data_IF_740496684769
#
_entry.id   IF_740496684769
#
_cell.length_a   1.000
_cell.length_b   1.000
_cell.length_c   1.000
_cell.angle_alpha   90.00
_cell.angle_beta   90.00
_cell.angle_gamma   90.00
#
_symmetry.space_group_name_H-M   'P 1'
#
loop_
_entity.id
_entity.type
_entity.pdbx_description
1 polymer ?
#
# COMPACT_ATOMS: atom_id res chain seq x y z
N UNK A 1 1.02 -18.45 -22.39
CA UNK A 1 -0.45 -18.23 -22.12
C UNK A 1 -0.57 -16.28 -21.62
N UNK A 2 -1.44 -15.65 -22.38
CA UNK A 2 -2.07 -14.40 -21.60
C UNK A 2 -2.20 -14.29 -20.12
N UNK A 3 -1.36 -13.61 -19.98
CA UNK A 3 -1.60 -12.97 -18.38
C UNK A 3 -3.15 -12.38 -18.03
N UNK A 4 -3.76 -13.21 -17.48
CA UNK A 4 -5.65 -13.31 -17.31
C UNK A 4 -5.49 -11.56 -16.71
N UNK A 5 -5.84 -10.35 -17.38
CA UNK A 5 -6.06 -9.18 -17.02
C UNK A 5 -7.64 -9.03 -16.34
N UNK A 6 -8.04 -8.57 -15.37
CA UNK A 6 -9.03 -7.74 -15.13
C UNK A 6 -10.18 -7.44 -15.59
N UNK A 7 -11.30 -7.94 -15.88
CA UNK A 7 -12.40 -7.13 -16.85
C UNK A 7 -12.66 -5.96 -16.81
N UNK A 8 -12.63 -5.18 -17.69
CA UNK A 8 -13.15 -3.54 -18.00
C UNK A 8 -14.18 -3.54 -18.73
N UNK A 9 -14.99 -2.32 -18.35
CA UNK A 9 -16.27 -2.08 -19.33
C UNK A 9 -16.13 -1.19 -20.31
N UNK A 10 -17.18 -1.11 -21.23
CA UNK A 10 -17.05 -0.27 -22.51
C UNK A 10 -16.61 1.08 -22.33
N UNK A 11 -16.97 1.56 -21.11
CA UNK A 11 -17.08 2.57 -20.33
C UNK A 11 -15.44 3.25 -20.38
N UNK A 12 -14.99 2.31 -19.52
CA UNK A 12 -13.72 2.09 -19.28
C UNK A 12 -12.14 2.65 -20.52
N UNK A 13 -13.08 1.79 -21.44
CA UNK A 13 -12.04 2.06 -22.88
C UNK A 13 -12.05 3.46 -23.07
N UNK A 14 -13.28 3.89 -22.82
CA UNK A 14 -13.71 5.68 -23.55
C UNK A 14 -12.68 6.95 -22.74
N UNK A 15 -12.30 6.22 -21.83
CA UNK A 15 -11.11 7.09 -20.79
C UNK A 15 -9.86 7.33 -20.60
N UNK A 16 -9.19 8.41 -20.67
CA UNK A 16 -7.71 9.27 -21.29
C UNK A 16 -7.05 8.40 -20.42
N UNK A 17 -6.93 7.53 -19.34
CA UNK A 17 -5.89 6.57 -18.91
C UNK A 17 -6.14 5.52 -19.43
N UNK A 18 -7.45 4.65 -20.53
CA UNK A 18 -7.46 3.40 -20.83
C UNK A 18 -5.92 2.89 -20.95
N UNK A 19 -5.61 3.96 -21.76
CA UNK A 19 -3.98 3.61 -22.79
C UNK A 19 -3.00 2.54 -21.29
N UNK A 20 -3.09 3.34 -19.99
CA UNK A 20 -2.19 2.35 -19.04
C UNK A 20 -2.55 1.14 -18.78
N UNK A 21 -3.84 0.53 -18.74
CA UNK A 21 -4.44 -0.80 -18.62
C UNK A 21 -4.04 -1.60 -19.85
N UNK A 22 -4.01 -1.05 -21.15
CA UNK A 22 -3.20 -1.86 -22.31
C UNK A 22 -1.90 -2.29 -22.10
N UNK A 23 -0.81 -1.30 -21.19
CA UNK A 23 0.45 -1.69 -20.49
C UNK A 23 1.07 -2.72 -20.41
N UNK A 24 1.39 -3.52 -20.47
CA UNK A 24 2.20 -4.67 -19.63
C UNK A 24 2.89 -4.65 -17.92
N UNK A 25 2.56 -5.16 -17.30
CA UNK A 25 2.83 -4.69 -15.21
C UNK A 25 4.10 -4.21 -15.98
N UNK A 26 4.75 -3.40 -15.18
CA UNK A 26 6.47 -3.62 -14.51
C UNK A 26 6.57 -4.92 -14.06
N UNK A 27 7.83 -5.48 -14.57
CA UNK A 27 8.61 -6.01 -14.17
C UNK A 27 8.99 -5.98 -12.89
N UNK A 28 9.23 -6.65 -11.36
CA UNK A 28 9.82 -6.31 -10.19
C UNK A 28 11.12 -7.24 -10.36
N UNK A 29 12.13 -6.89 -9.73
CA UNK A 29 13.75 -7.37 -9.97
C UNK A 29 13.27 -8.97 -8.97
N UNK A 30 14.03 -10.16 -9.70
CA UNK A 30 13.62 -11.21 -9.85
C UNK A 30 13.99 -11.60 -7.87
N UNK A 31 14.92 -11.15 -7.56
CA UNK A 31 15.73 -10.95 -6.11
C UNK A 31 14.47 -10.37 -5.33
N UNK A 32 13.43 -9.91 -5.47
CA UNK A 32 12.76 -9.27 -4.73
C UNK A 32 11.59 -10.35 -4.47
N UNK A 33 11.23 -10.89 -5.37
CA UNK A 33 10.09 -12.20 -5.37
C UNK A 33 10.90 -13.27 -4.92
N UNK A 34 12.24 -13.48 -4.73
CA UNK A 34 12.85 -14.65 -4.24
C UNK A 34 13.22 -14.51 -3.12
N UNK A 35 13.34 -13.44 -2.21
CA UNK A 35 13.59 -13.37 -0.65
C UNK A 35 12.34 -13.88 -0.57
N UNK A 36 11.32 -13.30 -1.17
CA UNK A 36 9.69 -13.80 -0.17
C UNK A 36 10.08 -15.65 -0.47
N UNK A 37 9.88 -16.03 -2.11
CA UNK A 37 9.92 -17.62 -2.06
C UNK A 37 11.25 -18.16 -1.06
N UNK A 38 11.55 -17.61 -0.81
CA UNK A 38 12.79 -18.36 0.15
C UNK A 38 12.00 -18.74 1.56
N UNK A 39 11.22 -18.53 1.53
CA UNK A 39 10.64 -18.54 3.09
C UNK A 39 10.28 -17.63 4.11
N UNK A 40 9.91 -17.79 5.69
CA UNK A 40 9.28 -16.46 6.12
C UNK A 40 11.30 -15.84 6.35
N UNK A 41 11.15 -14.44 7.07
CA UNK A 41 11.96 -13.99 7.89
C UNK A 41 12.14 -14.31 9.06
N UNK A 42 13.47 -14.65 9.94
CA UNK A 42 13.45 -14.36 11.54
C UNK A 42 12.83 -13.76 12.32
N UNK A 43 11.28 -13.77 12.73
CA UNK A 43 10.62 -12.51 13.26
C UNK A 43 11.26 -11.43 14.24
N UNK A 44 12.82 -12.10 15.40
CA UNK A 44 13.18 -11.31 15.35
C UNK A 44 14.04 -9.61 15.00
N UNK A 45 13.77 -9.78 13.17
CA UNK A 45 14.51 -9.11 12.10
C UNK A 45 13.61 -8.62 11.90
N UNK A 46 12.59 -8.74 11.78
CA UNK A 46 11.05 -7.98 12.24
C UNK A 46 10.56 -6.79 12.71
N UNK A 47 10.49 -5.59 12.23
CA UNK A 47 9.95 -4.51 13.13
C UNK A 47 8.34 -4.64 13.61
N UNK A 48 8.91 -4.63 15.19
CA UNK A 48 7.44 -4.44 15.75
C UNK A 48 6.70 -3.41 15.30
N UNK A 49 5.11 -3.42 15.60
CA UNK A 49 4.02 -2.45 15.19
C UNK A 49 4.42 -1.36 16.07
N UNK A 50 4.50 -1.78 17.66
CA UNK A 50 4.96 -0.67 18.51
C UNK A 50 6.26 0.25 18.24
N UNK A 51 7.22 -0.18 17.34
CA UNK A 51 8.45 0.35 17.29
C UNK A 51 8.32 1.28 15.73
N UNK A 52 7.44 1.12 15.33
CA UNK A 52 7.02 1.60 13.56
C UNK A 52 7.91 2.89 13.68
N UNK A 53 7.70 3.99 14.37
CA UNK A 53 8.36 5.35 14.52
C UNK A 53 10.11 4.46 13.87
N UNK A 54 10.64 3.80 14.43
CA UNK A 54 12.09 3.63 14.09
C UNK A 54 12.16 3.64 12.62
N UNK A 55 11.43 3.23 11.93
CA UNK A 55 11.02 3.43 10.59
C UNK A 55 11.97 5.64 9.96
N UNK A 56 11.80 6.14 10.67
CA UNK A 56 12.34 7.37 10.93
C UNK A 56 13.85 7.59 10.93
N UNK A 57 14.72 6.59 11.69
CA UNK A 57 15.83 6.41 11.78
C UNK A 57 16.55 6.12 10.44
N UNK A 58 17.97 7.04 10.16
CA UNK A 58 18.79 6.85 9.07
C UNK A 58 18.64 5.00 8.80
N UNK A 59 19.09 5.11 7.14
CA UNK A 59 19.79 3.54 6.86
C UNK A 59 18.70 2.79 6.37
N UNK A 60 18.82 1.50 6.69
CA UNK A 60 17.50 0.20 6.02
C UNK A 60 17.95 -0.61 7.68
N UNK A 61 16.89 -1.61 7.46
CA UNK A 61 17.03 -2.49 8.37
C UNK A 61 17.02 -3.70 7.89
N UNK A 62 18.19 -4.80 8.19
CA UNK A 62 18.26 -5.73 7.42
C UNK A 62 17.52 -6.35 6.69
N UNK A 63 16.20 -7.01 7.17
CA UNK A 63 15.13 -7.38 6.26
C UNK A 63 14.04 -5.99 5.75
N UNK A 64 14.57 -5.46 4.86
CA UNK A 64 14.11 -4.27 4.07
C UNK A 64 12.28 -5.31 3.50
N UNK A 65 12.72 -6.63 2.76
CA UNK A 65 11.40 -7.01 1.98
C UNK A 65 11.28 -8.33 2.67
N UNK A 66 9.84 -8.98 2.80
CA UNK A 66 9.99 -10.43 3.09
C UNK A 66 8.71 -10.24 3.99
N UNK A 67 8.56 -11.50 4.88
CA UNK A 67 7.22 -11.61 5.84
C UNK A 67 7.69 -13.12 6.82
N UNK A 68 6.62 -12.62 8.01
CA UNK A 68 6.67 -13.96 8.91
C UNK A 68 5.87 -13.01 10.01
N UNK A 69 5.34 -14.78 10.60
CA UNK A 69 4.54 -14.88 11.60
C UNK A 69 5.16 -14.37 13.05
N UNK A 70 4.79 -13.23 13.97
CA UNK A 70 5.35 -12.74 14.93
C UNK A 70 5.15 -13.41 16.35
N UNK A 71 6.18 -13.46 16.83
CA UNK A 71 5.99 -14.63 18.68
C UNK A 71 4.56 -14.70 19.65
N UNK A 72 4.03 -13.26 19.36
CA UNK A 72 2.85 -13.22 20.02
C UNK A 72 1.36 -14.16 18.71
N UNK A 73 1.89 -14.37 17.69
CA UNK A 73 0.64 -15.07 16.54
C UNK A 73 0.26 -13.96 15.33
N UNK A 74 0.70 -12.95 15.64
CA UNK A 74 0.76 -11.64 14.77
C UNK A 74 1.54 -12.05 13.45
N UNK A 75 0.94 -11.38 12.46
CA UNK A 75 1.45 -11.47 11.00
C UNK A 75 2.43 -10.12 10.99
N UNK A 76 3.49 -9.95 10.12
CA UNK A 76 4.57 -9.05 9.38
C UNK A 76 4.81 -9.47 7.90
N UNK A 77 4.46 -7.95 7.52
CA UNK A 77 4.75 -7.94 5.92
C UNK A 77 5.82 -6.64 5.84
N UNK A 78 6.72 -6.82 5.00
CA UNK A 78 7.58 -5.61 4.55
C UNK A 78 8.48 -5.43 3.18
N UNK A 79 8.17 -4.33 2.76
CA UNK A 79 8.39 -4.33 1.19
C UNK A 79 9.20 -3.14 0.86
N UNK A 80 10.53 -3.14 -0.51
CA UNK A 80 11.24 -1.89 -0.41
C UNK A 80 11.07 -1.56 -1.51
N UNK A 81 10.52 -0.35 -2.30
CA UNK A 81 10.37 -0.21 -4.04
C UNK A 81 11.19 1.07 -4.34
N UNK A 82 12.01 1.03 -5.34
CA UNK A 82 12.35 2.73 -5.29
C UNK A 82 11.70 2.67 -6.59
N UNK A 83 11.83 4.45 -6.58
CA UNK A 83 10.62 4.67 -7.66
C UNK A 83 11.07 5.85 -8.45
N UNK A 84 11.85 5.64 -9.12
CA UNK A 84 12.98 6.79 -10.17
C UNK A 84 12.10 7.88 -10.50
N UNK A 85 12.45 8.90 -10.52
CA UNK A 85 11.15 10.46 -10.95
C UNK A 85 9.66 10.51 -10.23
N UNK A 86 9.73 9.34 -9.25
CA UNK A 86 8.40 9.77 -8.60
C UNK A 86 8.58 10.75 -7.31
N UNK A 87 8.36 11.45 -6.89
CA UNK A 87 8.00 12.28 -6.20
C UNK A 87 6.81 12.01 -4.91
N UNK A 88 6.75 12.76 -3.68
CA UNK A 88 6.08 12.42 -2.49
C UNK A 88 4.53 13.05 -3.24
N UNK A 89 4.46 13.83 -3.61
CA UNK A 89 3.07 15.14 -4.05
C UNK A 89 2.89 13.92 -5.17
N UNK A 90 3.09 13.19 -6.34
CA UNK A 90 2.88 12.36 -6.87
C UNK A 90 2.08 10.92 -6.53
N UNK A 91 2.97 10.61 -5.34
CA UNK A 91 2.15 9.43 -4.06
C UNK A 91 1.02 10.21 -3.84
N UNK A 92 0.87 10.93 -3.02
CA UNK A 92 -0.37 11.33 -2.11
C UNK A 92 -1.21 11.83 -2.87
N UNK A 93 -0.94 12.35 -4.19
CA UNK A 93 -2.26 12.72 -5.23
C UNK A 93 -2.65 11.23 -6.05
N UNK A 94 -1.84 9.98 -5.70
CA UNK A 94 -2.21 9.00 -6.30
C UNK A 94 -3.29 8.49 -5.43
N UNK A 95 -3.15 8.34 -4.29
CA UNK A 95 -4.05 7.95 -2.99
C UNK A 95 -5.71 9.01 -2.91
N UNK A 96 -5.18 10.05 -3.10
CA UNK A 96 -6.34 11.21 -3.49
C UNK A 96 -7.31 10.58 -4.68
N UNK A 97 -6.81 10.39 -5.48
CA UNK A 97 -7.85 10.00 -7.20
C UNK A 97 -7.94 8.62 -7.18
N UNK A 98 -6.86 7.45 -6.96
CA UNK A 98 -7.40 6.09 -7.31
C UNK A 98 -8.84 5.35 -6.97
N UNK A 99 -9.36 5.81 -5.78
CA UNK A 99 -10.17 5.71 -4.70
C UNK A 99 -11.90 6.18 -5.55
N UNK A 100 -11.86 7.03 -6.19
CA UNK A 100 -12.84 7.56 -6.73
C UNK A 100 -13.45 7.57 -8.45
N UNK A 101 -12.52 6.18 -8.89
CA UNK A 101 -12.54 5.49 -10.66
C UNK A 101 -12.26 4.00 -10.43
N UNK A 102 -13.07 2.94 -10.69
CA UNK A 102 -12.35 1.92 -10.45
C UNK A 102 -10.97 1.69 -11.98
N UNK A 103 -11.32 2.04 -12.79
CA UNK A 103 -10.21 1.95 -13.89
C UNK A 103 -8.90 1.96 -13.39
N UNK A 104 -8.78 3.32 -12.53
CA UNK A 104 -7.90 3.77 -12.08
C UNK A 104 -6.93 3.04 -10.96
N UNK A 105 -7.70 2.34 -9.92
CA UNK A 105 -7.32 1.21 -9.13
C UNK A 105 -6.88 0.11 -10.45
N UNK A 106 -7.71 -0.35 -11.23
CA UNK A 106 -7.00 -1.65 -11.80
C UNK A 106 -5.80 -1.66 -13.18
N UNK A 107 -5.57 -0.04 -13.49
CA UNK A 107 -4.50 0.23 -13.77
C UNK A 107 -2.97 0.10 -12.45
N UNK A 108 -3.15 0.09 -11.64
CA UNK A 108 -2.41 -0.06 -10.98
C UNK A 108 -2.15 -1.26 -11.06
N UNK A 109 -2.50 -2.33 -10.87
CA UNK A 109 -2.49 -3.76 -10.66
C UNK A 109 -3.43 -4.34 -11.88
N UNK A 110 -3.50 -4.31 -12.95
CA UNK A 110 -4.59 -5.03 -13.82
C UNK A 110 -5.11 -6.56 -13.65
N UNK A 111 -3.79 -7.17 -13.29
CA UNK A 111 -3.76 -8.60 -13.03
C UNK A 111 -4.72 -8.76 -11.88
N UNK A 112 -4.63 -8.15 -10.86
CA UNK A 112 -5.10 -8.34 -9.16
C UNK A 112 -6.39 -7.51 -8.93
N UNK A 113 -6.49 -6.00 -9.50
CA UNK A 113 -7.26 -4.93 -8.54
C UNK A 113 -8.97 -4.56 -9.61
N UNK A 114 -9.68 -5.29 -9.04
CA UNK A 114 -11.03 -5.23 -9.72
C UNK A 114 -11.86 -3.62 -9.44
N UNK A 115 -11.90 -3.47 -7.96
CA UNK A 115 -12.36 -1.98 -7.74
C UNK A 115 -11.34 -1.68 -6.46
N UNK A 116 -11.58 0.13 -6.44
CA UNK A 116 -11.40 0.47 -4.99
C UNK A 116 -12.40 1.46 -5.02
N UNK A 117 -13.49 1.73 -4.37
CA UNK A 117 -14.45 3.01 -4.22
C UNK A 117 -14.44 3.64 -2.85
N UNK A 118 -13.39 4.55 -2.64
CA UNK A 118 -13.79 5.55 -1.57
C UNK A 118 -15.57 5.86 -1.60
N UNK A 119 -16.05 6.12 -0.38
CA UNK A 119 -17.12 5.98 0.56
C UNK A 119 -17.37 7.71 0.53
N UNK A 120 -15.98 8.37 0.38
CA UNK A 120 -16.01 10.17 0.94
C UNK A 120 -15.46 10.70 -0.54
N UNK A 121 -16.16 10.49 -1.85
CA UNK A 121 -15.91 11.02 -3.14
C UNK A 121 -15.52 12.50 -3.09
N UNK A 122 -16.58 12.99 -2.70
CA UNK A 122 -16.36 14.67 -2.59
C UNK A 122 -15.26 15.05 -1.81
N UNK A 123 -14.67 14.28 -0.35
CA UNK A 123 -13.58 14.57 0.18
C UNK A 123 -12.29 14.47 -1.14
N UNK A 124 -12.26 13.54 -1.62
CA UNK A 124 -11.39 12.97 -2.86
C UNK A 124 -11.33 14.83 -4.10
N UNK A 125 -12.26 15.17 -4.07
CA UNK A 125 -12.46 16.09 -5.49
C UNK A 125 -12.08 17.43 -4.55
N UNK A 126 -12.33 17.37 -3.40
CA UNK A 126 -12.31 18.86 -2.38
C UNK A 126 -10.79 19.47 -2.90
N UNK A 127 -10.87 20.85 -3.53
CA UNK A 127 -10.04 21.82 -3.91
C UNK A 127 -8.93 22.63 -3.10
N UNK A 128 -10.27 22.49 -1.85
CA UNK A 128 -9.52 23.06 -0.83
C UNK A 128 -8.77 22.58 -0.10
N UNK A 129 -8.35 21.07 -0.15
CA UNK A 129 -7.49 20.37 0.89
C UNK A 129 -6.40 19.95 -0.09
N UNK A 130 -5.19 20.04 0.85
CA UNK A 130 -3.88 19.57 0.04
C UNK A 130 -4.23 18.25 -0.43
N UNK A 131 -3.89 17.35 -1.43
CA UNK A 131 -3.63 15.62 -1.65
C UNK A 131 -3.77 14.76 -0.68
N UNK A 132 -3.01 15.06 0.58
CA UNK A 132 -3.06 13.98 1.88
C UNK A 132 -4.05 14.25 2.88
N UNK A 133 -4.40 15.19 2.55
CA UNK A 133 -6.43 15.75 3.57
C UNK A 133 -7.92 15.18 2.87
N UNK A 134 -6.89 14.93 1.52
CA UNK A 134 -8.26 14.45 0.33
C UNK A 134 -8.47 13.04 0.67
N UNK A 135 -7.39 12.27 1.08
CA UNK A 135 -7.30 10.57 1.42
C UNK A 135 -7.92 10.91 3.15
N UNK A 136 -7.16 11.01 3.72
CA UNK A 136 -7.23 11.14 5.57
C UNK A 136 -8.79 11.11 5.86
N UNK A 137 -8.97 9.74 6.80
CA UNK A 137 -10.12 9.24 7.47
C UNK A 137 -11.26 9.30 6.17
N UNK A 138 -11.06 8.49 5.11
CA UNK A 138 -11.38 7.96 3.93
C UNK A 138 -11.65 6.31 4.02
N UNK A 139 -12.81 5.64 3.69
CA UNK A 139 -13.03 4.17 3.74
C UNK A 139 -13.05 4.29 2.36
N UNK A 140 -12.21 3.03 1.56
CA UNK A 140 -12.35 2.66 0.51
C UNK A 140 -12.89 0.49 0.61
N UNK A 141 -13.81 0.89 -0.21
CA UNK A 141 -14.83 -0.90 -0.34
C UNK A 141 -13.11 -0.96 -1.08
N UNK A 142 -12.49 -2.03 -1.14
CA UNK A 142 -11.75 -2.98 -2.00
C UNK A 142 -11.93 -4.23 -2.64
N UNK A 143 -12.02 -4.64 -3.83
CA UNK A 143 -12.17 -5.93 -4.17
C UNK A 143 -11.26 -6.36 -5.30
N UNK A 144 -9.83 -7.01 -4.68
CA UNK A 144 -8.96 -7.43 -5.34
C UNK A 144 -8.52 -9.07 -5.18
N UNK A 145 -7.38 -9.55 -5.65
CA UNK A 145 -7.04 -10.62 -5.29
C UNK A 145 -5.37 -10.93 -5.27
N UNK A 146 -4.89 -10.79 -3.92
CA UNK A 146 -3.53 -11.07 -3.69
C UNK A 146 -3.06 -12.67 -3.70
N UNK A 147 -3.44 -13.02 -4.46
CA UNK A 147 -2.85 -14.52 -4.71
C UNK A 147 -3.57 -15.53 -4.02
N UNK A 148 -4.45 -15.66 -3.65
CA UNK A 148 -5.50 -16.75 -2.73
C UNK A 148 -7.17 -16.47 -2.83
N UNK A 149 -7.34 -16.34 -4.43
CA UNK A 149 -8.80 -15.65 -4.86
C UNK A 149 -8.96 -14.35 -4.74
N UNK A 150 -9.92 -13.70 -5.27
CA UNK A 150 -10.47 -12.39 -5.18
C UNK A 150 -11.27 -12.06 -3.46
N UNK A 151 -11.35 -11.06 -2.79
CA UNK A 151 -11.77 -10.81 -1.65
C UNK A 151 -12.30 -9.33 -1.31
N UNK A 152 -13.23 -9.09 -0.35
CA UNK A 152 -13.40 -7.85 -0.11
C UNK A 152 -12.65 -7.15 0.72
N UNK A 153 -11.91 -6.13 1.13
CA UNK A 153 -11.58 -5.64 2.21
C UNK A 153 -12.04 -4.23 2.29
N UNK A 154 -11.77 -3.86 3.65
CA UNK A 154 -12.39 -2.68 3.85
C UNK A 154 -11.11 -1.89 3.99
N UNK A 155 -10.78 -0.46 3.87
CA UNK A 155 -9.47 0.16 3.89
C UNK A 155 -10.08 1.45 4.54
N UNK A 156 -9.79 1.45 5.96
CA UNK A 156 -9.54 3.13 6.79
C UNK A 156 -8.26 3.79 6.45
N UNK A 157 -8.10 4.56 5.46
CA UNK A 157 -7.32 5.44 5.40
C UNK A 157 -7.25 6.49 7.09
N UNK A 158 -6.45 6.85 7.30
CA UNK A 158 -5.52 7.58 8.52
C UNK A 158 -4.72 8.75 8.17
N UNK A 159 -5.29 10.13 9.07
CA UNK A 159 -3.44 10.72 9.39
C UNK A 159 -2.36 9.65 10.28
N UNK A 160 -1.78 9.79 9.87
CA UNK A 160 -0.64 9.49 10.40
C UNK A 160 -0.24 9.45 12.14
N UNK A 161 -0.95 10.61 12.90
CA UNK A 161 -0.74 11.23 14.00
C UNK A 161 -1.36 10.04 14.84
N UNK A 162 -2.66 9.99 14.03
CA UNK A 162 -3.89 9.02 14.51
C UNK A 162 -3.30 7.57 14.73
N UNK A 163 -2.74 7.43 14.17
CA UNK A 163 -2.41 5.82 13.78
C UNK A 163 -0.42 5.94 14.88
N UNK A 164 0.09 7.17 15.08
CA UNK A 164 1.25 7.26 16.12
C UNK A 164 2.39 7.28 15.86
N UNK A 165 2.33 8.05 14.61
CA UNK A 165 3.78 8.45 13.82
C UNK A 165 4.16 9.64 14.06
N UNK A 166 5.24 10.09 14.66
CA UNK A 166 5.91 11.46 14.82
C UNK A 166 6.06 12.19 13.90
N UNK A 167 4.57 13.05 13.58
CA UNK A 167 4.45 13.81 12.80
C UNK A 167 5.02 14.91 12.22
N UNK A 168 5.91 15.40 13.37
CA UNK A 168 7.03 16.55 13.72
C UNK A 168 8.44 15.95 12.69
N UNK A 169 8.41 14.52 12.21
CA UNK A 169 9.75 14.45 11.14
C UNK A 169 8.99 14.25 9.98
N UNK A 170 7.38 14.41 9.65
CA UNK A 170 6.81 14.29 8.03
C UNK A 170 7.62 15.41 7.39
N UNK A 171 7.33 15.61 6.17
CA UNK A 171 7.91 16.28 5.38
C UNK A 171 9.76 16.83 5.92
N UNK A 172 10.51 16.30 6.41
CA UNK A 172 11.70 16.23 6.50
C UNK A 172 12.63 15.57 5.97
N UNK A 173 13.85 15.47 6.22
CA UNK A 173 14.72 14.59 5.30
C UNK A 173 14.64 12.83 5.68
N UNK A 174 13.80 12.60 6.95
CA UNK A 174 13.28 11.50 7.38
C UNK A 174 12.47 10.71 6.81
N UNK A 175 11.62 11.54 6.25
CA UNK A 175 10.24 11.02 5.59
C UNK A 175 9.19 12.23 4.76
N UNK A 176 9.16 12.06 3.70
CA UNK A 176 8.03 12.89 3.05
C UNK A 176 6.80 12.87 3.07
N UNK A 177 6.10 11.45 3.30
CA UNK A 177 5.03 11.52 3.51
C UNK A 177 4.75 9.99 4.36
N UNK A 178 3.40 9.83 4.71
CA UNK A 178 3.22 8.29 4.77
C UNK A 178 1.79 8.71 4.78
N UNK A 179 1.20 7.11 3.77
CA UNK A 179 -0.11 6.97 3.54
C UNK A 179 -0.33 5.66 4.42
N UNK A 180 -1.21 5.85 5.50
CA UNK A 180 -1.42 4.81 6.61
C UNK A 180 -2.91 4.51 6.47
N UNK A 181 -3.19 3.19 6.82
CA UNK A 181 -4.71 2.59 6.95
C UNK A 181 -4.67 1.20 8.51
N UNK A 182 -6.08 1.18 8.37
CA UNK A 182 -6.21 0.19 9.24
C UNK A 182 -6.76 -0.66 8.02
N UNK A 183 -7.15 -1.56 7.93
CA UNK A 183 -7.20 -2.68 6.65
C UNK A 183 -8.17 -4.09 7.20
N UNK A 184 -8.94 -4.21 6.82
CA UNK A 184 -9.47 -5.62 7.07
C UNK A 184 -10.22 -6.25 5.99
N UNK A 185 -10.09 -7.36 6.13
CA UNK A 185 -10.70 -8.43 5.11
C UNK A 185 -11.70 -8.62 6.01
N UNK A 186 -13.06 -9.64 4.87
CA UNK A 186 -14.20 -9.72 5.52
C UNK A 186 -13.78 -11.19 6.59
N UNK A 187 -14.25 -11.00 7.74
CA UNK A 187 -13.74 -12.03 8.41
C UNK A 187 -12.64 -12.59 9.14
N UNK A 188 -11.52 -11.79 8.49
CA UNK A 188 -10.16 -11.45 8.91
C UNK A 188 -9.74 -10.39 9.80
N UNK A 189 -8.33 -10.92 10.31
CA UNK A 189 -8.09 -9.94 11.21
C UNK A 189 -7.73 -8.31 10.89
N UNK A 190 -7.43 -7.68 11.93
CA UNK A 190 -7.42 -6.28 11.37
C UNK A 190 -5.88 -6.17 11.00
N UNK A 191 -5.65 -5.60 10.60
CA UNK A 191 -4.45 -5.06 9.54
C UNK A 191 -4.02 -3.42 10.00
N UNK A 192 -2.32 -3.19 10.34
CA UNK A 192 -1.98 -1.81 10.50
C UNK A 192 -1.18 -1.53 9.28
N UNK A 193 -1.71 -0.73 7.86
CA UNK A 193 -0.78 -0.52 7.15
C UNK A 193 -0.34 0.46 6.89
N UNK A 194 1.48 0.53 6.57
CA UNK A 194 1.94 1.77 6.20
C UNK A 194 2.88 1.59 5.27
N UNK A 195 2.37 2.68 3.87
CA UNK A 195 3.43 3.06 3.21
C UNK A 195 4.58 4.78 3.64
N UNK A 196 5.63 4.39 4.09
CA UNK A 196 6.34 4.91 4.37
C UNK A 196 6.99 5.93 3.17
N UNK A 197 6.87 7.29 2.71
CA UNK A 197 7.75 7.41 1.65
C UNK A 197 9.25 8.69 2.12
N UNK A 198 10.44 7.95 1.58
CA UNK A 198 11.68 8.77 2.32
C UNK A 198 12.42 9.12 0.19
N UNK A 199 12.58 10.65 0.19
CA UNK A 199 13.28 10.79 -0.63
C UNK A 199 14.74 10.02 -0.85
N UNK A 200 15.31 10.03 -2.31
CA UNK A 200 16.40 9.71 -2.52
C UNK A 200 17.05 10.18 -3.86
N UNK A 201 18.08 9.79 -3.75
CA UNK A 201 18.56 10.73 -5.49
C UNK A 201 17.75 10.22 -6.49
N UNK A 202 17.38 10.84 -7.52
CA UNK A 202 16.49 10.57 -8.49
C UNK A 202 14.98 9.98 -8.28
N UNK A 203 14.37 10.38 -7.20
CA UNK A 203 13.19 10.16 -7.16
C UNK A 203 12.59 9.61 -5.49
N UNK A 204 12.02 8.58 -4.99
CA UNK A 204 11.69 8.15 -4.00
C UNK A 204 12.14 6.74 -3.76
N UNK A 205 12.02 6.27 -2.40
CA UNK A 205 11.83 5.06 -1.89
C UNK A 205 10.74 5.00 -1.27
N UNK A 206 9.58 3.50 -1.48
CA UNK A 206 8.38 3.54 -0.51
C UNK A 206 9.06 1.80 0.43
N UNK A 207 8.93 2.32 1.67
CA UNK A 207 8.87 1.63 2.55
C UNK A 207 7.56 0.96 2.93
N UNK A 208 7.20 -0.47 2.56
CA UNK A 208 5.88 -0.75 3.13
C UNK A 208 6.12 -1.35 4.21
N UNK A 209 4.97 -1.65 5.09
CA UNK A 209 4.83 -2.29 6.27
C UNK A 209 3.05 -2.77 6.59
N UNK A 210 3.12 -4.06 6.74
CA UNK A 210 2.01 -4.51 7.17
C UNK A 210 2.41 -5.37 9.01
N UNK A 211 1.08 -4.88 9.52
CA UNK A 211 1.36 -5.97 10.83
C UNK A 211 -0.13 -6.41 10.63
N UNK A 212 -0.43 -7.67 10.62
CA UNK A 212 -1.74 -8.30 10.91
C UNK A 212 -1.86 -8.81 11.81
N UNK A 213 -3.00 -8.90 12.02
CA UNK A 213 -3.51 -8.84 13.90
C UNK A 213 -3.56 -7.91 15.11
N UNK A 214 -3.14 -5.93 14.37
CA UNK A 214 -3.42 -5.12 14.60
C UNK A 214 -4.27 -3.70 14.74
N UNK A 215 -4.64 -3.23 15.52
CA UNK A 215 -4.80 -2.08 15.40
C UNK A 215 -4.67 -1.20 15.80
N UNK A 216 -4.44 0.66 15.46
CA UNK A 216 -4.13 1.55 16.05
C UNK A 216 -5.13 2.35 16.60
N UNK A 217 -5.58 2.56 18.05
CA UNK A 217 -6.60 2.94 18.51
C UNK A 217 -5.96 3.93 19.63
N UNK A 218 -6.22 5.56 19.46
CA UNK A 218 -6.26 6.42 20.01
C UNK A 218 -4.52 6.67 20.32
N UNK A 219 -3.73 6.24 18.71
CA UNK A 219 -1.97 6.13 18.68
C UNK A 219 -1.31 4.97 19.34
N UNK A 220 -2.56 3.91 20.09
CA UNK A 220 -1.68 2.92 20.33
C UNK A 220 -1.89 1.56 19.68
N UNK A 221 -1.22 0.87 19.57
CA UNK A 221 -1.07 -0.92 19.02
C UNK A 221 -1.61 -1.63 20.19
N UNK A 222 -2.79 -2.05 19.58
CA UNK A 222 -3.49 -2.80 20.07
C UNK A 222 -3.59 -4.20 19.56
N UNK A 223 -3.34 -5.59 20.08
CA UNK A 223 -3.31 -6.85 19.54
C UNK A 223 -4.93 -7.24 19.67
N UNK A 224 -5.34 -7.43 18.26
CA UNK A 224 -7.02 -7.92 17.99
C UNK A 224 -6.99 -9.44 17.79
N UNK A 225 -5.88 -10.16 17.23
CA UNK A 225 -6.18 -11.64 17.62
C UNK A 225 -6.07 -11.82 19.15
N UNK A 226 -7.26 -13.03 19.86
CA UNK A 226 -6.95 -13.62 21.19
C UNK A 226 -5.62 -14.15 21.15
N UNK A 227 -5.35 -14.55 22.46
CA UNK A 227 -3.92 -15.29 22.90
C UNK A 227 -4.17 -16.79 22.54
N UNK A 228 -2.67 -17.25 21.91
CA UNK A 228 -2.62 -18.58 21.59
C UNK A 228 -3.23 -19.01 19.98
N UNK A 229 -4.22 -17.73 19.46
CA UNK A 229 -4.07 -17.79 17.87
C UNK A 229 -3.06 -17.04 17.27
N UNK A 230 -2.82 -18.13 15.88
CA UNK A 230 -1.62 -17.90 15.49
C UNK A 230 -2.22 -17.50 14.17
N UNK A 231 -1.67 -16.73 13.08
CA UNK A 231 -1.82 -15.94 11.51
C UNK A 231 -1.65 -16.95 10.81
N UNK A 232 -1.89 -17.44 9.81
CA UNK A 232 -1.00 -18.64 9.31
C UNK A 232 -0.17 -17.74 8.18
N UNK A 233 0.78 -18.55 8.10
CA UNK A 233 2.35 -17.37 6.73
C UNK A 233 1.63 -17.56 5.69
N UNK A 234 0.50 -18.01 5.04
CA UNK A 234 0.40 -18.11 3.34
C UNK A 234 -0.21 -16.72 3.03
N UNK A 235 -1.19 -16.07 3.40
CA UNK A 235 -1.92 -14.71 3.54
C UNK A 235 -0.53 -13.69 3.65
N UNK A 236 0.19 -13.42 4.35
CA UNK A 236 1.42 -13.14 4.65
C UNK A 236 2.09 -12.58 3.04
N UNK A 237 2.58 -14.51 2.88
CA UNK A 237 3.53 -14.31 1.65
C UNK A 237 2.73 -13.83 0.51
N UNK A 238 1.46 -14.04 0.79
CA UNK A 238 0.43 -13.53 -0.43
C UNK A 238 0.64 -12.42 -0.70
N UNK A 239 -0.03 -11.43 0.18
CA UNK A 239 0.26 -10.38 0.57
C UNK A 239 1.84 -9.23 0.04
N UNK A 240 2.77 -9.95 0.15
CA UNK A 240 4.03 -9.53 -0.18
C UNK A 240 4.41 -9.54 -1.22
N UNK A 241 4.18 -10.57 -1.86
CA UNK A 241 4.40 -10.81 -3.70
C UNK A 241 3.36 -9.91 -3.73
N UNK A 242 2.04 -9.60 -3.39
CA UNK A 242 1.38 -8.85 -4.10
C UNK A 242 1.81 -7.49 -4.36
N UNK A 243 2.30 -7.17 -3.26
CA UNK A 243 2.81 -5.84 -2.67
C UNK A 243 4.06 -5.47 -3.54
N UNK A 244 5.18 -6.47 -3.96
CA UNK A 244 6.04 -6.07 -4.60
C UNK A 244 5.75 -6.06 -6.25
N UNK A 245 4.56 -6.47 -6.62
CA UNK A 245 4.09 -6.69 -8.01
C UNK A 245 3.09 -4.84 -8.36
N UNK A 246 2.47 -4.75 -7.45
CA UNK A 246 1.33 -3.70 -7.49
C UNK A 246 2.60 -2.37 -7.70
N UNK A 247 3.33 -2.42 -6.25
CA UNK A 247 3.75 -0.91 -6.35
C UNK A 247 5.37 -0.73 -7.35
N UNK A 248 6.30 -2.06 -7.76
CA UNK A 248 6.46 -1.84 -8.87
C UNK A 248 6.17 -1.29 -10.43
N UNK A 249 4.77 -1.74 -10.50
CA UNK A 249 4.20 -1.07 -11.51
C UNK A 249 3.43 0.21 -11.11
N UNK A 250 3.46 0.46 -10.12
CA UNK A 250 2.97 1.87 -9.98
C UNK A 250 4.16 2.71 -9.78
N UNK A 251 5.36 2.68 -9.79
CA UNK A 251 6.13 3.21 -9.52
C UNK A 251 7.38 3.99 -11.11
N UNK A 252 6.51 2.87 -11.88
CA UNK A 252 6.40 2.65 -13.65
C UNK A 252 5.85 3.71 -14.44
N UNK A 253 4.50 3.64 -13.19
CA UNK A 253 2.97 4.27 -13.64
C UNK A 253 3.16 6.09 -13.43
N UNK A 254 3.48 6.01 -12.12
CA UNK A 254 3.55 7.75 -11.70
C UNK A 254 3.52 8.87 -12.55
N UNK A 255 5.23 8.78 -12.91
CA UNK A 255 5.78 9.89 -13.54
C UNK A 255 4.82 10.08 -14.82
N UNK A 256 4.48 9.09 -15.96
CA UNK A 256 3.72 9.19 -17.30
C UNK A 256 2.57 9.60 -16.60
N UNK A 257 1.26 8.74 -15.54
CA UNK A 257 0.16 9.67 -15.95
C UNK A 257 -0.79 11.14 -14.74
N UNK A 258 0.46 10.90 -13.82
CA UNK A 258 0.45 12.51 -12.56
C UNK A 258 0.27 13.62 -14.11
N UNK A 259 1.43 13.85 -14.66
CA UNK A 259 1.02 14.97 -15.76
C UNK A 259 -0.06 15.50 -16.60
N UNK A 260 -0.37 14.11 -16.80
CA UNK A 260 -1.64 14.28 -17.79
C UNK A 260 -2.86 14.37 -16.69
N UNK A 261 -2.94 13.47 -15.50
CA UNK A 261 -4.45 13.25 -14.98
C UNK A 261 -4.01 14.19 -13.40
N UNK A 262 -3.22 14.72 -13.11
CA UNK A 262 -3.39 15.67 -12.12
C UNK A 262 -4.14 16.60 -11.71
N UNK A 263 -5.23 17.03 -12.79
CA UNK A 263 -6.63 17.95 -12.35
C UNK A 263 -7.26 17.24 -12.90
N UNK A 264 -7.77 15.54 -13.25
CA UNK A 264 -8.54 15.40 -13.50
C UNK A 264 -9.36 14.45 -12.09
N UNK A 265 -10.00 15.09 -11.64
CA UNK A 265 -10.35 14.69 -10.49
C UNK A 265 -11.76 13.81 -10.19
#
# INVERSE_FOLDING_TARGET
>A
MEKKRVPVTEEDKKKSYYKYYLNEMADAPPEHYQKVLNGPLNPSKALPAKDRNRLFEPGYFEEEIGYCVMPDGTGYVSNLVKMPGVTAEMFDWWFAWHGLDNLRYTIWDHEDHYRAESLQKEKGRDRMLSYKERYWDTTHLVYEDCGLGPENIIINFKNPGDMGFDVSKIGTSACSTIVCAHGMSHGGPGTIMCHFIRDIEGGVELRTRFWMGYACIKGQTVKMIPDGVVIPDVPLRALNLHNIKEFTNLAALLPKIYPEERDNF
#
